data_IF_675455556983
#
_entry.id   IF_675455556983
#
_cell.length_a   1.000
_cell.length_b   1.000
_cell.length_c   1.000
_cell.angle_alpha   90.00
_cell.angle_beta   90.00
_cell.angle_gamma   90.00
#
_symmetry.space_group_name_H-M   'P 1'
#
loop_
_entity.id
_entity.type
_entity.pdbx_description
1 polymer ?
#
# COMPACT_ATOMS: atom_id res chain seq x y z
N UNK A 1 -13.80 35.69 -50.21
CA UNK A 1 -12.65 35.10 -50.84
C UNK A 1 -11.94 35.07 -49.44
N UNK A 2 -11.26 34.24 -48.99
CA UNK A 2 -11.76 33.12 -47.76
C UNK A 2 -10.96 32.78 -46.80
N UNK A 3 -11.36 31.64 -46.37
CA UNK A 3 -11.24 31.05 -45.28
C UNK A 3 -10.38 31.20 -44.19
N UNK A 4 -11.20 31.79 -42.68
CA UNK A 4 -10.62 31.18 -41.59
C UNK A 4 -10.23 29.95 -41.23
N UNK A 5 -9.20 29.95 -40.84
CA UNK A 5 -8.76 28.75 -40.29
C UNK A 5 -9.06 28.32 -38.68
N UNK A 6 -10.07 27.87 -38.43
CA UNK A 6 -10.23 27.43 -36.70
C UNK A 6 -9.11 25.73 -36.71
N UNK A 7 -8.17 26.24 -36.14
CA UNK A 7 -7.36 25.64 -35.37
C UNK A 7 -8.06 24.39 -34.21
N UNK A 8 -8.50 23.65 -34.65
CA UNK A 8 -9.32 22.29 -34.10
C UNK A 8 -8.09 22.06 -32.89
N UNK A 9 -8.13 22.11 -31.31
CA UNK A 9 -7.56 21.61 -30.35
C UNK A 9 -8.00 20.22 -29.89
N UNK A 10 -7.58 19.48 -30.80
CA UNK A 10 -7.49 17.88 -30.09
C UNK A 10 -7.45 17.71 -29.01
N UNK A 11 -8.40 17.61 -27.83
CA UNK A 11 -7.54 16.95 -26.88
C UNK A 11 -7.83 15.47 -26.36
N UNK A 12 -6.82 15.13 -26.44
CA UNK A 12 -6.66 13.67 -26.14
C UNK A 12 -7.13 13.30 -24.60
N UNK A 13 -8.06 12.61 -24.57
CA UNK A 13 -8.60 12.37 -23.12
C UNK A 13 -8.46 11.14 -23.13
N UNK A 14 -7.26 10.70 -22.87
CA UNK A 14 -7.07 9.11 -22.56
C UNK A 14 -7.40 8.91 -21.44
N UNK A 15 -9.09 8.35 -21.81
CA UNK A 15 -9.57 7.50 -21.17
C UNK A 15 -9.13 6.18 -20.44
N UNK A 16 -8.24 5.84 -19.27
CA UNK A 16 -7.44 4.71 -18.79
C UNK A 16 -8.48 3.86 -18.52
N UNK A 17 -8.66 3.12 -19.31
CA UNK A 17 -9.92 2.18 -18.79
C UNK A 17 -9.21 1.27 -17.76
N UNK A 18 -9.73 1.84 -16.44
CA UNK A 18 -9.95 1.11 -14.97
C UNK A 18 -10.31 -0.13 -15.43
N UNK A 19 -9.43 -1.82 -15.53
CA UNK A 19 -9.76 -3.27 -15.47
C UNK A 19 -10.63 -3.17 -14.12
N UNK A 20 -11.89 -3.75 -14.36
CA UNK A 20 -12.72 -4.58 -13.40
C UNK A 20 -11.53 -5.01 -12.44
N UNK A 21 -11.70 -4.20 -10.54
CA UNK A 21 -11.56 -5.16 -9.59
C UNK A 21 -11.39 -6.97 -9.53
N UNK A 22 -9.90 -7.25 -9.21
CA UNK A 22 -9.60 -8.64 -9.24
C UNK A 22 -10.19 -9.42 -7.85
N UNK A 23 -11.24 -10.00 -8.10
CA UNK A 23 -12.39 -10.51 -6.94
C UNK A 23 -11.25 -12.18 -6.65
N UNK A 24 -11.01 -12.19 -5.19
CA UNK A 24 -10.43 -13.40 -4.34
C UNK A 24 -12.11 -14.33 -3.32
N UNK A 25 -11.44 -15.46 -3.57
CA UNK A 25 -12.66 -16.19 -2.72
C UNK A 25 -12.61 -15.58 -1.28
N UNK A 26 -13.47 -15.34 -0.20
CA UNK A 26 -13.84 -15.35 0.68
C UNK A 26 -13.41 -16.17 1.92
N UNK A 27 -12.57 -15.56 2.92
CA UNK A 27 -11.81 -16.72 3.86
C UNK A 27 -13.24 -17.39 4.58
N UNK A 28 -12.83 -18.75 5.13
CA UNK A 28 -14.34 -19.46 6.08
C UNK A 28 -13.98 -18.88 7.44
N UNK A 29 -13.86 -18.51 7.51
CA UNK A 29 -13.39 -18.20 8.99
C UNK A 29 -13.90 -16.62 9.42
N UNK A 30 -14.20 -16.20 11.06
CA UNK A 30 -14.98 -15.00 11.49
C UNK A 30 -13.84 -14.52 11.14
N UNK A 31 -13.87 -13.28 10.30
CA UNK A 31 -13.54 -11.77 10.00
C UNK A 31 -13.36 -10.44 11.42
N UNK A 32 -12.37 -10.32 11.65
CA UNK A 32 -11.95 -9.15 12.58
C UNK A 32 -12.67 -7.76 12.05
N UNK A 33 -13.11 -7.28 12.86
CA UNK A 33 -13.44 -5.51 12.53
C UNK A 33 -12.85 -4.56 12.24
N UNK A 34 -10.86 -5.27 12.81
CA UNK A 34 -10.10 -3.99 12.16
C UNK A 34 -8.83 -4.72 11.97
N UNK A 35 -8.04 -4.23 12.00
CA UNK A 35 -6.49 -5.00 11.27
C UNK A 35 -5.81 -4.71 12.06
N UNK A 36 -4.52 -5.02 11.49
CA UNK A 36 -3.10 -5.33 12.35
C UNK A 36 -2.04 -5.52 11.32
N UNK A 37 -1.13 -5.15 11.85
CA UNK A 37 0.77 -4.83 11.17
C UNK A 37 1.63 -5.78 12.27
N UNK A 38 1.71 -6.62 11.81
CA UNK A 38 2.95 -7.61 12.71
C UNK A 38 4.01 -7.05 12.22
N UNK A 39 5.49 -6.75 12.77
CA UNK A 39 6.97 -6.77 12.20
C UNK A 39 7.37 -8.14 12.27
N UNK A 40 7.95 -8.37 10.95
CA UNK A 40 8.67 -9.63 11.13
C UNK A 40 10.17 -9.70 11.01
N UNK A 41 11.32 -10.91 10.97
CA UNK A 41 12.30 -10.83 11.10
C UNK A 41 12.61 -10.01 9.31
N UNK A 42 12.29 -10.42 8.63
CA UNK A 42 11.98 -9.94 6.97
C UNK A 42 10.42 -9.01 7.02
N UNK A 43 10.55 -8.18 6.25
CA UNK A 43 9.09 -7.39 5.98
C UNK A 43 8.43 -7.40 6.98
N UNK A 44 7.09 -7.10 6.98
CA UNK A 44 5.81 -7.23 7.37
C UNK A 44 4.50 -7.77 7.08
N UNK A 45 3.83 -8.33 7.92
CA UNK A 45 2.71 -9.05 7.75
C UNK A 45 1.34 -7.97 8.07
N UNK A 46 0.36 -7.54 7.17
CA UNK A 46 -0.63 -6.86 7.26
C UNK A 46 -1.63 -8.10 7.05
N UNK A 47 -2.98 -7.85 8.47
CA UNK A 47 -4.18 -8.18 8.45
C UNK A 47 -5.10 -7.44 7.87
N UNK A 48 -6.34 -7.34 7.93
CA UNK A 48 -7.14 -6.87 7.65
C UNK A 48 -9.10 -7.25 7.04
N UNK A 49 -9.96 -7.35 7.76
CA UNK A 49 -11.24 -8.20 7.47
C UNK A 49 -10.81 -9.06 6.24
N UNK A 50 -10.42 -10.09 7.09
CA UNK A 50 -10.17 -11.33 6.37
C UNK A 50 -8.76 -11.49 4.98
N UNK A 51 -8.17 -10.34 4.77
CA UNK A 51 -7.19 -10.44 3.97
C UNK A 51 -5.89 -10.34 5.20
N UNK A 52 -4.99 -11.61 4.70
CA UNK A 52 -3.80 -11.41 4.85
C UNK A 52 -2.55 -10.94 3.70
N UNK A 53 -2.14 -10.01 3.68
CA UNK A 53 -0.92 -9.81 2.81
C UNK A 53 0.29 -9.73 3.44
N UNK A 54 1.88 -10.06 3.15
CA UNK A 54 2.86 -10.20 3.49
C UNK A 54 3.77 -9.22 2.67
N UNK A 55 4.73 -8.41 3.28
CA UNK A 55 5.23 -6.97 2.43
C UNK A 55 6.74 -7.63 2.20
N UNK A 56 7.79 -7.52 1.50
CA UNK A 56 9.14 -7.77 1.20
C UNK A 56 9.68 -8.91 2.49
N UNK A 57 8.80 -10.08 1.58
CA UNK A 57 9.69 -11.60 2.27
C UNK A 57 9.25 -11.72 3.75
N UNK A 58 8.08 -11.24 4.47
CA UNK A 58 7.69 -11.15 5.72
C UNK A 58 6.94 -12.81 5.21
N UNK A 59 7.36 -13.80 6.00
CA UNK A 59 6.51 -15.16 6.26
C UNK A 59 5.61 -15.18 7.36
N UNK A 60 4.74 -16.03 6.54
CA UNK A 60 3.53 -16.27 7.67
C UNK A 60 3.21 -17.70 7.30
N UNK A 61 2.65 -18.33 8.66
CA UNK A 61 2.23 -19.66 8.60
C UNK A 61 1.52 -20.23 7.68
N UNK A 62 -0.14 -19.19 7.38
CA UNK A 62 -0.98 -19.09 6.80
C UNK A 62 -0.46 -18.74 5.05
N UNK A 63 -0.80 -19.15 4.13
CA UNK A 63 -0.28 -18.15 2.88
C UNK A 63 -1.12 -17.28 2.76
N UNK A 64 -0.41 -15.99 2.08
CA UNK A 64 -0.91 -14.75 2.33
C UNK A 64 -1.92 -14.90 0.84
N UNK A 65 -2.45 -13.67 1.23
CA UNK A 65 -3.55 -13.70 -0.10
C UNK A 65 -2.68 -12.51 -0.83
N UNK A 66 -1.93 -11.61 -0.37
CA UNK A 66 -1.21 -10.97 -1.49
C UNK A 66 0.32 -11.00 -0.90
N UNK A 67 1.41 -11.07 -2.04
CA UNK A 67 2.30 -10.88 -1.86
C UNK A 67 3.09 -9.29 -2.09
N UNK A 68 3.28 -8.64 -1.55
CA UNK A 68 4.20 -7.14 -2.08
C UNK A 68 5.83 -7.01 -1.94
N UNK A 69 6.15 -6.93 -2.70
CA UNK A 69 7.22 -6.42 -3.27
C UNK A 69 8.17 -5.24 -3.49
N UNK A 70 8.57 -4.06 -2.29
CA UNK A 70 9.03 -2.85 -2.57
C UNK A 70 10.02 -2.63 -3.71
N UNK A 71 9.41 -1.70 -4.51
CA UNK A 71 11.03 -1.31 -5.15
C UNK A 71 12.33 -1.28 -4.94
N UNK A 72 12.93 -2.07 -6.12
CA UNK A 72 14.31 -2.03 -6.03
C UNK A 72 15.30 -1.84 -6.84
N UNK A 73 16.58 -1.41 -6.69
CA UNK A 73 17.17 -0.90 -7.78
C UNK A 73 17.11 -0.60 -9.45
N UNK A 74 16.08 0.26 -9.16
CA UNK A 74 15.16 0.58 -10.71
C UNK A 74 14.34 -0.47 -11.57
N UNK A 75 13.52 -1.20 -9.94
CA UNK A 75 12.32 -2.32 -10.72
C UNK A 75 11.40 -1.85 -9.70
N UNK A 76 10.68 -1.59 -10.41
CA UNK A 76 9.05 -1.20 -9.83
C UNK A 76 8.65 -2.38 -9.10
N UNK A 77 7.66 -1.83 -8.25
CA UNK A 77 6.92 -3.01 -6.87
C UNK A 77 6.33 -3.92 -7.40
N UNK A 78 6.20 -5.41 -7.18
CA UNK A 78 6.24 -5.95 -7.46
C UNK A 78 4.38 -6.70 -6.69
N UNK A 79 3.71 -7.28 -7.18
CA UNK A 79 2.52 -7.78 -6.52
C UNK A 79 2.47 -9.05 -6.42
N UNK A 80 2.35 -9.94 -6.22
CA UNK A 80 2.15 -11.53 -6.41
C UNK A 80 1.01 -12.31 -5.45
N UNK A 81 -0.39 -12.71 -6.78
CA UNK A 81 -1.46 -13.28 -5.90
C UNK A 81 -1.53 -15.11 -6.46
N UNK A 82 -1.58 -15.45 -5.46
CA UNK A 82 -1.71 -17.44 -6.41
C UNK A 82 0.10 -17.19 -7.12
N UNK A 83 -0.42 -17.54 -8.51
CA UNK A 83 0.51 -18.02 -9.14
C UNK A 83 0.52 -16.73 -10.42
N UNK A 84 -0.20 -15.58 -9.89
CA UNK A 84 -0.40 -14.38 -11.04
C UNK A 84 1.14 -13.76 -10.10
N UNK A 85 1.92 -12.67 -11.02
CA UNK A 85 2.47 -11.93 -10.77
C UNK A 85 2.63 -10.52 -11.71
N UNK A 86 2.41 -9.80 -11.00
CA UNK A 86 2.31 -7.91 -11.58
C UNK A 86 3.22 -6.92 -11.22
N UNK A 87 4.14 -6.17 -12.33
CA UNK A 87 4.61 -5.18 -11.89
C UNK A 87 4.27 -4.04 -11.37
N UNK A 88 4.37 -2.92 -10.30
CA UNK A 88 3.08 -1.77 -10.23
C UNK A 88 4.19 -0.94 -10.98
N UNK A 89 4.29 -0.38 -12.11
CA UNK A 89 5.00 0.79 -12.18
C UNK A 89 4.00 2.01 -11.93
N UNK A 90 5.24 3.21 -11.39
CA UNK A 90 4.86 4.52 -10.99
C UNK A 90 2.64 4.80 -11.41
N UNK A 91 2.41 5.69 -10.37
CA UNK A 91 0.98 5.87 -10.80
C UNK A 91 0.23 4.60 -11.33
N UNK A 92 1.01 3.63 -11.31
CA UNK A 92 -0.18 2.22 -11.46
C UNK A 92 -1.12 2.02 -9.96
N UNK A 93 -2.23 1.64 -10.36
CA UNK A 93 -3.36 1.33 -9.81
C UNK A 93 -3.74 -0.25 -10.05
N UNK A 94 -3.84 -1.25 -8.61
CA UNK A 94 -4.31 -2.21 -8.77
C UNK A 94 -5.39 -2.57 -7.39
N UNK A 95 -6.86 -3.20 -8.78
CA UNK A 95 -7.64 -3.07 -6.81
C UNK A 95 -7.98 -4.61 -6.89
N UNK A 96 -8.30 -5.21 -5.21
CA UNK A 96 -8.92 -6.85 -5.27
C UNK A 96 -10.12 -6.41 -4.45
N UNK A 97 -10.78 -7.43 -4.11
CA UNK A 97 -11.81 -7.61 -3.78
C UNK A 97 -12.05 -8.69 -3.23
N UNK A 98 -12.17 -9.45 -1.77
CA UNK A 98 -12.35 -10.40 -0.97
C UNK A 98 -13.34 -10.39 -0.07
N UNK A 99 -14.29 -10.97 0.26
CA UNK A 99 -15.29 -10.99 1.03
C UNK A 99 -16.31 -9.71 1.40
N UNK A 100 -16.43 -8.97 0.70
CA UNK A 100 -16.58 -7.35 0.10
C UNK A 100 -16.14 -6.29 0.42
N UNK A 101 -14.79 -6.87 1.22
CA UNK A 101 -13.57 -5.76 1.60
C UNK A 101 -12.94 -5.56 0.43
N UNK A 102 -12.74 -4.24 -0.29
CA UNK A 102 -11.81 -4.11 -0.82
C UNK A 102 -9.85 -3.31 -0.61
N UNK A 103 -9.24 -4.04 -1.68
CA UNK A 103 -7.89 -3.23 -1.54
C UNK A 103 -7.50 -2.93 -2.66
N UNK A 104 -7.02 -1.14 -2.82
CA UNK A 104 -6.31 -0.87 -3.43
C UNK A 104 -4.94 -0.72 -3.37
N UNK A 105 -4.38 -0.99 -4.16
CA UNK A 105 -2.81 -0.76 -4.42
C UNK A 105 -2.48 0.39 -5.20
N UNK A 106 -1.82 1.22 -4.59
CA UNK A 106 -1.07 2.25 -5.92
C UNK A 106 0.21 2.46 -5.51
N UNK A 107 0.96 2.54 -6.81
CA UNK A 107 2.63 2.71 -6.38
C UNK A 107 2.89 4.94 -6.53
N UNK A 108 3.23 5.08 -5.92
CA UNK A 108 3.46 6.89 -5.85
C UNK A 108 5.31 6.88 -5.76
N UNK A 109 5.63 8.01 -6.27
CA UNK A 109 6.69 8.11 -6.10
C UNK A 109 7.34 8.68 -4.71
N UNK A 110 7.91 7.87 -4.23
CA UNK A 110 9.02 7.72 -2.97
C UNK A 110 10.02 8.81 -3.55
N UNK A 111 10.81 9.26 -2.49
CA UNK A 111 12.20 10.38 -2.27
C UNK A 111 13.54 9.28 -3.21
N UNK A 112 13.65 8.37 -3.07
CA UNK A 112 14.44 7.53 -4.15
C UNK A 112 13.69 6.74 -5.09
N UNK A 113 13.31 5.55 -4.95
CA UNK A 113 12.34 4.69 -5.60
C UNK A 113 10.81 4.67 -5.08
N UNK A 114 9.88 4.33 -5.62
CA UNK A 114 8.34 4.27 -5.99
C UNK A 114 8.21 3.64 -4.45
N UNK A 115 7.01 4.25 -3.67
CA UNK A 115 6.32 3.61 -2.90
C UNK A 115 5.20 3.22 -3.50
N UNK A 116 4.49 1.97 -1.98
CA UNK A 116 2.94 1.33 -2.49
C UNK A 116 2.19 2.23 -1.23
N UNK A 117 0.89 2.30 -1.85
CA UNK A 117 -0.03 2.88 -1.08
C UNK A 117 -0.83 1.78 -0.86
N UNK A 118 -1.16 1.34 0.27
CA UNK A 118 -2.46 0.41 0.37
C UNK A 118 -3.52 1.00 0.87
N UNK A 119 -4.72 1.13 0.37
CA UNK A 119 -6.09 1.62 0.94
C UNK A 119 -7.00 0.41 1.42
N UNK A 120 -7.73 0.76 2.36
CA UNK A 120 -8.12 -0.61 2.82
C UNK A 120 -9.80 -0.40 2.96
N UNK A 121 -10.22 -1.25 2.48
CA UNK A 121 -12.15 -0.72 2.15
C UNK A 121 -12.10 0.34 1.16
N UNK A 122 -13.43 1.32 2.03
CA UNK A 122 -13.29 2.45 0.93
C UNK A 122 -12.77 3.63 1.90
N UNK A 123 -10.78 3.38 1.58
CA UNK A 123 -9.76 4.17 2.23
C UNK A 123 -10.31 4.11 3.83
N UNK A 124 -10.89 3.45 4.52
CA UNK A 124 -10.62 2.79 6.36
C UNK A 124 -9.44 3.70 7.04
N UNK A 125 -8.52 2.83 5.93
CA UNK A 125 -7.39 2.85 7.08
C UNK A 125 -6.33 2.53 5.23
N UNK A 126 -5.38 3.90 5.66
CA UNK A 126 -4.14 3.74 4.59
C UNK A 126 -2.83 3.77 5.29
N UNK A 127 -2.47 2.71 4.79
CA UNK A 127 -0.24 2.57 4.85
C UNK A 127 -0.03 2.63 3.71
N UNK A 128 1.17 3.48 3.81
CA UNK A 128 2.70 3.45 3.16
C UNK A 128 3.28 3.01 3.01
N UNK A 129 4.29 2.68 2.35
CA UNK A 129 5.39 1.70 2.71
C UNK A 129 6.89 2.54 1.19
N UNK A 130 7.32 2.95 1.94
CA UNK A 130 8.35 3.50 1.06
C UNK A 130 9.45 2.64 0.41
N UNK A 131 9.95 2.43 -0.29
CA UNK A 131 10.58 1.51 -0.81
C UNK A 131 11.93 1.69 -0.10
N UNK A 132 12.95 3.03 -0.21
CA UNK A 132 14.07 3.51 0.14
C UNK A 132 13.76 3.46 1.77
N UNK A 133 15.18 3.30 2.76
CA UNK A 133 14.98 4.00 3.68
C UNK A 133 14.91 5.49 3.93
N UNK A 134 14.42 5.91 5.16
CA UNK A 134 13.90 7.47 5.22
C UNK A 134 14.87 7.49 6.17
N UNK A 135 15.19 8.74 6.30
CA UNK A 135 15.96 9.47 7.68
C UNK A 135 14.86 10.14 8.45
N UNK A 136 15.34 10.04 9.96
CA UNK A 136 14.22 10.50 11.28
C UNK A 136 14.45 11.57 10.88
N UNK A 137 15.20 12.94 10.71
CA UNK A 137 14.22 14.16 10.11
C UNK A 137 13.01 14.47 9.27
N UNK A 138 13.52 13.65 8.21
CA UNK A 138 12.05 13.38 7.29
C UNK A 138 10.88 12.45 7.59
N UNK A 139 10.67 12.07 8.80
CA UNK A 139 9.25 11.23 9.00
C UNK A 139 8.81 12.16 9.06
N UNK A 140 8.37 13.66 9.59
CA UNK A 140 7.89 14.74 10.07
C UNK A 140 7.30 15.47 8.86
N UNK A 141 7.52 15.11 7.35
CA UNK A 141 7.24 15.51 5.78
C UNK A 141 6.30 14.33 5.51
N UNK A 142 6.61 13.28 6.05
CA UNK A 142 5.90 11.45 5.60
C UNK A 142 4.65 12.50 5.33
N UNK A 143 3.77 12.75 6.12
CA UNK A 143 2.21 13.03 6.45
C UNK A 143 1.68 13.86 4.92
N UNK A 144 2.98 14.85 4.88
CA UNK A 144 2.80 15.84 3.69
C UNK A 144 2.84 15.10 1.93
N UNK A 145 3.85 14.26 2.08
CA UNK A 145 4.23 13.41 0.94
C UNK A 145 3.00 12.34 0.64
N UNK A 146 2.88 11.63 1.33
CA UNK A 146 1.57 10.77 1.35
C UNK A 146 0.26 10.88 2.21
N UNK A 147 -0.46 12.32 1.97
CA UNK A 147 -1.63 12.73 2.61
C UNK A 147 -2.25 11.57 2.79
N UNK A 148 -2.91 11.82 3.90
CA UNK A 148 -3.83 10.84 4.46
C UNK A 148 -3.59 9.45 4.43
N UNK A 149 -2.62 8.79 4.53
CA UNK A 149 -1.68 7.98 4.96
C UNK A 149 -1.99 7.92 6.37
N UNK A 150 -2.10 7.32 7.36
CA UNK A 150 -2.38 6.56 8.69
C UNK A 150 -1.23 5.93 9.40
N UNK A 151 -0.19 5.40 8.71
CA UNK A 151 0.72 4.39 8.74
C UNK A 151 1.87 4.13 7.77
N UNK A 152 3.04 4.35 8.54
CA UNK A 152 4.09 4.45 7.33
C UNK A 152 4.72 2.95 7.73
N UNK A 153 5.06 2.25 6.76
CA UNK A 153 6.21 1.01 7.21
C UNK A 153 7.27 1.69 6.31
N UNK A 154 8.23 1.44 7.15
CA UNK A 154 9.57 2.41 7.01
C UNK A 154 10.90 1.34 6.82
N UNK A 155 11.44 1.53 5.81
CA UNK A 155 12.43 0.63 5.84
C UNK A 155 13.77 0.71 6.65
N UNK A 156 14.30 0.17 7.77
CA UNK A 156 15.36 0.63 8.44
C UNK A 156 16.08 -0.55 9.09
N UNK A 157 17.74 -0.51 8.30
CA UNK A 157 18.49 -2.03 9.01
C UNK A 157 17.59 -3.62 8.15
N UNK A 158 17.31 -3.22 7.22
CA UNK A 158 16.24 -3.91 6.24
C UNK A 158 15.58 -4.99 6.91
N UNK A 159 14.77 -4.24 7.60
CA UNK A 159 13.26 -4.74 8.18
C UNK A 159 12.25 -3.15 8.00
N UNK A 160 11.12 -3.68 8.42
CA UNK A 160 10.01 -2.75 8.58
C UNK A 160 9.69 -2.49 9.79
N UNK A 161 9.74 -0.72 10.12
CA UNK A 161 9.11 0.08 10.86
C UNK A 161 7.86 0.40 11.00
N UNK A 162 6.92 0.41 11.67
CA UNK A 162 5.84 1.42 12.02
C UNK A 162 6.00 2.50 12.45
N UNK A 163 4.96 3.51 11.79
CA UNK A 163 5.33 4.97 12.34
C UNK A 163 4.10 5.21 12.04
N UNK A 164 3.12 5.55 12.93
CA UNK A 164 1.86 6.08 12.93
C UNK A 164 2.10 7.27 12.61
N UNK A 165 1.13 7.84 11.75
CA UNK A 165 1.05 9.67 11.01
C UNK A 165 0.19 10.18 11.40
N UNK A 166 -0.61 9.92 12.01
CA UNK A 166 -2.41 10.57 12.71
C UNK A 166 -1.45 11.66 13.71
N UNK A 167 -2.80 12.44 14.13
CA UNK A 167 -2.25 13.30 15.28
C UNK A 167 -2.35 12.38 16.66
N UNK A 168 -0.84 12.76 17.26
CA UNK A 168 -1.06 11.89 18.57
C UNK A 168 -1.15 11.25 19.22
N UNK A 169 -0.64 10.18 17.97
CA UNK A 169 0.31 8.92 18.90
C UNK A 169 1.79 8.91 18.61
N UNK A 170 2.31 8.42 19.32
CA UNK A 170 4.14 8.60 19.81
C UNK A 170 4.49 7.51 18.46
N UNK A 171 5.28 7.53 17.81
CA UNK A 171 6.34 7.04 16.87
C UNK A 171 6.43 5.59 17.83
N UNK A 172 5.87 4.41 16.64
CA UNK A 172 5.90 2.89 17.38
C UNK A 172 6.76 2.40 16.61
N UNK A 173 8.16 1.98 16.96
CA UNK A 173 9.49 1.25 16.30
C UNK A 173 9.33 -0.18 16.46
N UNK A 174 9.33 -0.85 15.70
CA UNK A 174 9.71 -1.98 14.75
C UNK A 174 9.81 -3.01 15.70
N UNK A 175 10.85 -3.88 16.02
CA UNK A 175 10.32 -5.24 15.94
C UNK A 175 10.63 -5.25 17.54
N UNK A 176 10.88 -4.22 18.39
CA UNK A 176 10.89 -3.94 19.56
C UNK A 176 9.17 -4.68 20.19
N UNK A 177 8.66 -3.97 19.11
CA UNK A 177 7.15 -4.30 19.69
C UNK A 177 6.54 -6.21 19.27
N UNK A 178 7.13 -6.62 20.53
CA UNK A 178 6.39 -8.07 21.00
C UNK A 178 4.69 -8.14 20.33
N UNK A 179 4.22 -7.12 20.49
CA UNK A 179 2.51 -7.15 20.01
C UNK A 179 2.32 -6.44 18.43
N UNK A 180 1.33 -6.77 17.86
CA UNK A 180 1.04 -6.49 16.89
C UNK A 180 0.64 -5.05 16.70
N UNK A 181 1.05 -4.03 15.91
CA UNK A 181 0.39 -2.96 16.09
C UNK A 181 -1.28 -2.85 15.80
N UNK A 182 -2.41 -2.64 16.67
CA UNK A 182 -3.88 -2.54 15.76
C UNK A 182 -4.41 -1.58 15.13
N UNK A 183 -5.25 -1.50 14.17
CA UNK A 183 -5.60 -0.52 14.00
C UNK A 183 -7.12 -0.95 13.70
N UNK A 184 -8.46 0.59 13.37
CA UNK A 184 -9.59 0.14 13.19
C UNK A 184 -10.39 1.44 12.19
N UNK A 185 -10.89 1.25 11.52
CA UNK A 185 -11.16 2.65 10.90
C UNK A 185 -11.38 3.82 10.99
N UNK A 186 -10.67 4.56 10.32
CA UNK A 186 -10.25 5.94 11.04
C UNK A 186 -11.86 6.98 10.34
N UNK A 187 -12.27 7.13 11.21
CA UNK A 187 -13.48 8.14 10.85
C UNK A 187 -12.71 9.41 10.32
N UNK A 188 -12.90 9.49 9.30
CA UNK A 188 -12.23 11.37 8.37
C UNK A 188 -12.90 11.88 7.79
#
# INVERSE_FOLDING_TARGET
>A
MGKMAMAALVSWICVAAQAAPLRLPASKGPVAQGGAVTAAARGALIRYRGWLLAVDGAVSEERPDVLLTSADAGQAPQLQIGAMQRSLPLWSVFELVKGGTRLRITALPGPEAPALLLDFGEADYRIVIPAAAIAWPAYRLLAQRFPGADLALLLQDGRRVMLPLGRGRAPVFGAEQAVPYRFTKVKR
#
